data_IF_313032147418
#
_entry.id   IF_313032147418
#
_cell.length_a   1.000
_cell.length_b   1.000
_cell.length_c   1.000
_cell.angle_alpha   90.00
_cell.angle_beta   90.00
_cell.angle_gamma   90.00
#
_symmetry.space_group_name_H-M   'P 1'
#
loop_
_entity.id
_entity.type
_entity.pdbx_description
1 polymer ?
#
# COMPACT_ATOMS: atom_id res chain seq x y z
N UNK A 1 -15.78 -9.23 16.57
CA UNK A 1 -15.75 -9.90 14.87
C UNK A 1 -14.39 -10.14 14.65
N UNK A 2 -14.37 -11.31 13.91
CA UNK A 2 -13.71 -12.27 13.86
C UNK A 2 -12.73 -12.05 12.63
N UNK A 3 -11.38 -11.09 12.47
CA UNK A 3 -10.77 -10.90 11.49
C UNK A 3 -10.14 -12.57 10.72
N UNK A 4 -10.26 -12.35 9.30
CA UNK A 4 -9.12 -13.45 9.05
C UNK A 4 -7.58 -12.62 9.42
N UNK A 5 -7.06 -13.30 10.67
CA UNK A 5 -5.46 -12.86 10.43
C UNK A 5 -4.70 -12.99 9.63
N UNK A 6 -4.74 -14.09 8.62
CA UNK A 6 -3.68 -14.29 7.67
C UNK A 6 -4.04 -13.03 7.11
N UNK A 7 -5.02 -12.74 6.36
CA UNK A 7 -5.90 -11.99 5.41
C UNK A 7 -5.37 -10.37 5.61
N UNK A 8 -5.56 -10.26 7.54
CA UNK A 8 -4.94 -8.78 7.93
C UNK A 8 -3.43 -8.56 7.12
N UNK A 9 -2.80 -9.54 8.01
CA UNK A 9 -1.53 -9.55 8.21
C UNK A 9 -0.55 -9.23 6.49
N UNK A 10 -1.12 -10.14 5.72
CA UNK A 10 -1.21 -9.70 4.33
C UNK A 10 -1.14 -8.40 4.04
N UNK A 11 -2.04 -8.17 3.62
CA UNK A 11 -2.83 -6.67 3.66
C UNK A 11 -1.98 -5.89 4.26
N UNK A 12 -1.25 -5.69 5.47
CA UNK A 12 -0.40 -5.03 6.25
C UNK A 12 1.02 -4.78 5.39
N UNK A 13 1.42 -6.10 5.68
CA UNK A 13 2.47 -6.34 4.82
C UNK A 13 2.51 -5.53 3.37
N UNK A 14 1.89 -6.18 2.42
CA UNK A 14 1.67 -5.35 1.26
C UNK A 14 1.88 -4.01 1.23
N UNK A 15 1.58 -3.33 2.05
CA UNK A 15 1.26 -2.06 2.55
C UNK A 15 2.52 -1.59 2.93
N UNK A 16 2.72 -2.14 3.97
CA UNK A 16 4.45 -1.62 4.63
C UNK A 16 5.38 -1.99 3.56
N UNK A 17 5.49 -3.34 2.35
CA UNK A 17 6.28 -3.77 1.63
C UNK A 17 7.06 -2.42 0.28
N UNK A 18 5.36 -1.92 0.08
CA UNK A 18 5.45 -0.75 -1.08
C UNK A 18 5.84 0.28 -0.39
N UNK A 19 5.91 1.24 0.99
CA UNK A 19 6.05 2.17 1.63
C UNK A 19 7.73 1.93 1.84
N UNK A 20 8.29 1.11 2.33
CA UNK A 20 9.54 0.72 2.34
C UNK A 20 10.38 0.55 0.77
N UNK A 21 9.73 -0.04 -0.02
CA UNK A 21 10.09 -0.04 -1.74
C UNK A 21 10.48 1.45 -2.05
N UNK A 22 9.70 2.23 -1.87
CA UNK A 22 9.42 3.36 -2.47
C UNK A 22 9.67 4.66 -1.80
N UNK A 23 10.30 4.86 -0.76
CA UNK A 23 11.16 5.50 0.39
C UNK A 23 12.41 4.79 0.24
N UNK A 24 13.33 5.80 -0.52
CA UNK A 24 14.97 5.21 -0.58
C UNK A 24 15.50 6.22 0.61
N UNK A 25 15.32 7.24 0.96
CA UNK A 25 15.68 7.94 1.93
C UNK A 25 14.20 8.57 2.87
N UNK A 26 14.27 8.81 3.68
CA UNK A 26 13.09 9.51 4.92
C UNK A 26 12.67 8.33 5.64
N UNK A 27 11.05 8.24 5.92
CA UNK A 27 10.70 7.77 6.65
C UNK A 27 9.61 6.83 6.87
N UNK A 28 9.37 5.55 7.32
CA UNK A 28 7.76 5.07 7.25
C UNK A 28 7.29 4.84 8.76
N UNK A 29 5.88 5.45 8.88
CA UNK A 29 4.82 5.83 10.32
C UNK A 29 3.82 4.90 9.90
N UNK A 30 3.77 4.14 11.08
CA UNK A 30 2.34 3.51 11.24
C UNK A 30 1.97 4.09 12.79
N UNK A 31 0.25 4.38 11.95
CA UNK A 31 -0.22 4.93 13.29
C UNK A 31 -1.68 3.73 13.35
N UNK A 32 -1.66 3.34 15.04
CA UNK A 32 -3.30 2.41 15.10
C UNK A 32 -4.06 3.66 15.68
N UNK A 33 -4.84 3.76 14.91
CA UNK A 33 -6.28 4.83 15.77
C UNK A 33 -7.55 3.66 15.95
N UNK A 34 -7.48 4.44 17.06
CA UNK A 34 -9.32 3.20 17.66
C UNK A 34 -10.15 4.60 17.52
N UNK A 35 -11.12 4.01 17.11
CA UNK A 35 -12.38 5.39 17.28
C UNK A 35 -13.24 5.17 18.26
N UNK A 36 -13.75 5.87 18.64
CA UNK A 36 -15.28 5.93 19.80
C UNK A 36 -16.56 4.59 19.58
N UNK A 37 -16.07 4.48 17.90
CA UNK A 37 -17.40 3.45 17.44
C UNK A 37 -17.12 2.25 17.21
N UNK A 38 -15.49 1.39 17.99
CA UNK A 38 -15.37 0.40 17.89
C UNK A 38 -14.69 0.39 16.41
N UNK A 39 -14.12 1.06 15.52
CA UNK A 39 -13.63 1.25 14.41
C UNK A 39 -12.31 1.44 14.57
N UNK A 40 -11.10 0.16 14.12
CA UNK A 40 -9.90 0.43 14.01
C UNK A 40 -9.22 0.85 12.66
N UNK A 41 -8.72 2.29 12.40
CA UNK A 41 -7.98 2.90 12.02
C UNK A 41 -6.16 2.41 11.70
N UNK A 42 -5.79 1.89 10.39
CA UNK A 42 -4.43 1.64 10.49
C UNK A 42 -3.90 2.72 9.37
N UNK A 43 -2.86 3.57 10.13
CA UNK A 43 -2.29 4.62 8.77
C UNK A 43 -0.91 4.28 8.71
N UNK A 44 -0.32 4.46 6.89
CA UNK A 44 0.61 3.78 7.19
C UNK A 44 1.08 5.09 5.78
N UNK A 45 1.90 6.02 6.54
CA UNK A 45 1.99 6.90 5.99
C UNK A 45 3.87 7.04 5.54
N UNK A 46 4.13 7.24 4.13
CA UNK A 46 5.48 7.33 4.01
C UNK A 46 6.00 8.52 3.25
N UNK A 47 7.65 8.77 3.37
CA UNK A 47 8.33 10.01 2.77
C UNK A 47 8.83 10.21 1.18
N UNK A 48 8.59 8.37 0.79
CA UNK A 48 8.91 8.43 -0.44
C UNK A 48 8.71 9.35 -2.00
N UNK A 49 9.15 8.72 -3.22
CA UNK A 49 8.76 9.64 -4.00
C UNK A 49 7.23 9.89 -4.78
N UNK A 50 6.19 9.49 -4.04
CA UNK A 50 4.95 9.73 -3.86
C UNK A 50 4.49 8.89 -4.96
N UNK A 51 2.69 9.29 -5.67
CA UNK A 51 2.43 8.69 -6.27
C UNK A 51 2.13 10.00 -7.51
N UNK A 52 1.84 9.80 -9.08
CA UNK A 52 1.28 10.86 -9.78
C UNK A 52 0.13 11.23 -9.03
N UNK A 53 -1.11 12.81 -9.66
CA UNK A 53 -2.23 12.68 -9.56
C UNK A 53 -2.88 11.64 -10.86
N UNK A 54 -2.47 11.91 -11.63
CA UNK A 54 -3.17 10.86 -12.76
C UNK A 54 -3.03 9.06 -12.51
N UNK A 55 -1.92 8.88 -11.90
CA UNK A 55 -1.96 7.51 -11.69
C UNK A 55 -3.20 6.89 -10.36
N UNK A 56 -2.91 7.95 -9.64
CA UNK A 56 -3.87 7.69 -8.37
C UNK A 56 -5.04 6.54 -8.78
N UNK A 57 -5.88 7.27 -10.14
CA UNK A 57 -7.03 6.15 -10.58
C UNK A 57 -6.87 5.22 -11.21
N UNK A 58 -5.46 4.70 -11.40
CA UNK A 58 -5.10 3.73 -11.88
C UNK A 58 -4.72 2.66 -10.56
N UNK A 59 -4.48 2.89 -9.76
CA UNK A 59 -3.38 2.60 -8.03
C UNK A 59 -4.40 1.15 -7.97
N UNK A 60 -5.39 0.87 -8.06
CA UNK A 60 -5.93 -0.72 -7.68
C UNK A 60 -6.35 -1.24 -8.25
N UNK A 61 -5.82 -1.26 -9.90
CA UNK A 61 -5.96 -1.82 -11.37
C UNK A 61 -5.07 -3.30 -11.17
N UNK A 62 -5.45 -4.07 -11.30
CA UNK A 62 -4.09 -5.06 -11.78
C UNK A 62 -3.63 -5.06 -12.78
N UNK A 63 -1.96 -5.60 -12.13
CA UNK A 63 -0.95 -5.38 -13.48
C UNK A 63 -0.68 -3.65 -13.68
N UNK A 64 -1.26 -2.87 -12.92
CA UNK A 64 -0.94 -1.44 -13.21
C UNK A 64 0.37 -1.19 -12.72
N UNK A 65 0.97 -0.49 -13.12
CA UNK A 65 2.49 0.12 -12.92
C UNK A 65 2.62 1.81 -12.89
N UNK A 66 3.10 2.73 -12.12
CA UNK A 66 2.97 3.82 -12.66
C UNK A 66 4.39 4.12 -13.89
N UNK A 67 5.45 3.36 -13.54
CA UNK A 67 6.86 3.36 -14.24
C UNK A 67 7.05 2.29 -15.60
N UNK A 68 6.64 3.15 -16.43
CA UNK A 68 6.82 2.06 -18.10
C UNK A 68 7.87 1.68 -18.50
N UNK A 69 8.29 0.55 -19.07
CA UNK A 69 9.22 -0.11 -20.58
C UNK A 69 10.58 -0.20 -19.34
N UNK A 70 11.45 0.44 -19.80
CA UNK A 70 13.17 -0.05 -19.22
C UNK A 70 13.33 1.05 -18.44
N UNK A 71 12.62 2.33 -17.71
CA UNK A 71 12.72 3.18 -16.85
C UNK A 71 12.34 2.57 -15.63
N UNK A 72 11.93 1.26 -15.74
CA UNK A 72 11.33 1.00 -14.13
C UNK A 72 12.94 0.55 -13.16
N UNK A 73 12.54 1.41 -12.44
CA UNK A 73 13.33 1.44 -11.09
C UNK A 73 13.17 0.23 -10.19
N UNK A 74 11.91 0.20 -9.99
CA UNK A 74 11.43 -0.91 -9.17
C UNK A 74 10.67 -1.80 -9.38
N UNK A 75 11.03 -3.39 -8.97
CA UNK A 75 10.61 -4.56 -9.83
C UNK A 75 8.99 -4.40 -8.60
N UNK A 76 7.97 -5.21 -9.86
CA UNK A 76 6.54 -5.60 -9.36
C UNK A 76 5.75 -6.10 -10.10
N UNK A 77 4.78 -6.71 -9.94
CA UNK A 77 3.65 -6.98 -10.87
C UNK A 77 2.62 -6.56 -10.86
N UNK A 78 2.44 -5.28 -10.14
CA UNK A 78 1.31 -4.16 -9.84
C UNK A 78 -0.29 -5.10 -9.35
N UNK A 79 0.11 -6.17 -8.55
CA UNK A 79 -0.90 -6.73 -8.40
C UNK A 79 -1.17 -6.19 -6.68
N UNK A 80 -0.24 -6.30 -5.79
CA UNK A 80 -0.23 -5.45 -4.75
C UNK A 80 -0.94 -4.67 -3.85
N UNK A 81 -1.19 -3.89 -4.58
CA UNK A 81 -2.57 -2.92 -3.52
C UNK A 81 -3.63 -3.01 -4.37
N UNK A 82 -4.28 -3.95 -5.76
CA UNK A 82 -4.99 -4.65 -6.16
C UNK A 82 -5.81 -5.40 -5.28
N UNK A 83 -4.78 -6.85 -4.56
CA UNK A 83 -5.26 -7.22 -3.52
C UNK A 83 -5.92 -6.53 -2.43
N UNK A 84 -5.08 -5.97 -2.23
CA UNK A 84 -5.45 -5.48 -0.52
C UNK A 84 -6.68 -4.86 -0.78
N UNK A 85 -7.12 -4.03 -1.85
CA UNK A 85 -8.27 -3.21 -1.92
C UNK A 85 -9.50 -4.85 -2.11
N UNK A 86 -9.42 -6.16 -2.48
CA UNK A 86 -10.32 -6.82 -2.60
C UNK A 86 -10.29 -7.70 -1.00
N UNK A 87 -9.06 -7.21 -0.11
CA UNK A 87 -9.08 -8.07 1.12
C UNK A 87 -9.95 -6.93 2.23
N UNK A 88 -9.68 -6.05 1.81
CA UNK A 88 -10.48 -4.80 2.88
C UNK A 88 -11.37 -4.32 1.65
#
# INVERSE_FOLDING_TARGET
MKSDDYLLNQSIAILLDNAIKYTNQGSVKVRVIESKTCEVTIEIEDTGIGISKEYLKNLFTPFSQEEHGYSRKFDGTGLGLALVKKIL
#
